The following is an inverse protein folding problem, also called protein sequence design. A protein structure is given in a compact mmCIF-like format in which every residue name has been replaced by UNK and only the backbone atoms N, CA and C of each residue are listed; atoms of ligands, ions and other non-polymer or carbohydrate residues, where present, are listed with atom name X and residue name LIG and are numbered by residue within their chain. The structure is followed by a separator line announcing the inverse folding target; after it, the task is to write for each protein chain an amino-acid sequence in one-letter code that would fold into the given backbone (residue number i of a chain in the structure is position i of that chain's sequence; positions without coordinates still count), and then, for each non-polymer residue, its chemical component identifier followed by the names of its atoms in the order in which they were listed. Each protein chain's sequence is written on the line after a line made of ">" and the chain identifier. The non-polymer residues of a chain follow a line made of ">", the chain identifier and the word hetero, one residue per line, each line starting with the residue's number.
data_IF_274494349870
#
_entry.id   IF_274494349870
#
_cell.length_a   1.000
_cell.length_b   1.000
_cell.length_c   1.000
_cell.angle_alpha   90.00
_cell.angle_beta   90.00
_cell.angle_gamma   90.00
#
_symmetry.space_group_name_H-M   'P 1'
#
loop_
_entity.id
_entity.type
_entity.pdbx_description
1 polymer ?
#
# COMPACT_ATOMS: atom_id res chain seq x y z
N UNK A 1 -6.29 9.53 -6.91
CA UNK A 1 -5.87 10.27 -5.65
C UNK A 1 -7.32 10.72 -4.63
N UNK A 2 -7.54 9.96 -3.44
CA UNK A 2 -8.52 10.48 -2.55
C UNK A 2 -8.32 10.60 -0.84
N UNK A 3 -7.74 11.55 -1.20
CA UNK A 3 -7.61 12.33 0.48
C UNK A 3 -8.61 12.80 1.51
N UNK A 4 -8.92 12.18 2.31
CA UNK A 4 -10.06 12.87 3.89
C UNK A 4 -9.19 12.90 4.73
N UNK A 5 -9.17 14.19 5.37
CA UNK A 5 -9.35 14.55 6.92
C UNK A 5 -10.21 14.56 7.77
N UNK A 6 -9.52 13.62 8.77
CA UNK A 6 -10.26 12.92 9.90
C UNK A 6 -10.97 13.97 10.79
N UNK A 7 -9.94 15.19 11.16
CA UNK A 7 -9.90 15.91 12.34
C UNK A 7 -9.17 17.52 12.09
N UNK A 8 -9.81 18.38 12.74
CA UNK A 8 -9.52 19.82 12.69
C UNK A 8 -8.69 20.32 14.03
N UNK A 9 -7.11 20.28 13.72
CA UNK A 9 -6.09 21.09 14.77
C UNK A 9 -4.99 20.39 14.24
N UNK A 10 -4.12 20.82 15.10
CA UNK A 10 -2.67 20.71 15.14
C UNK A 10 -2.33 18.89 15.30
N UNK A 11 -3.26 18.12 15.89
CA UNK A 11 -3.38 16.41 15.99
C UNK A 11 -4.35 16.28 14.71
N UNK A 12 -4.79 16.46 13.85
CA UNK A 12 -5.25 15.94 12.20
C UNK A 12 -4.67 14.75 12.28
N UNK A 13 -5.70 14.09 11.98
CA UNK A 13 -4.99 12.33 11.59
C UNK A 13 -5.33 12.75 10.36
N UNK A 14 -4.52 12.39 9.09
CA UNK A 14 -4.97 12.35 7.81
C UNK A 14 -5.11 10.68 7.51
N UNK A 15 -6.17 10.23 6.85
CA UNK A 15 -6.03 9.30 6.51
C UNK A 15 -6.21 9.17 4.96
N UNK A 16 -5.27 8.34 4.53
CA UNK A 16 -5.03 8.55 2.94
C UNK A 16 -5.25 6.93 2.55
N UNK A 17 -5.94 6.64 1.02
CA UNK A 17 -5.94 5.70 0.63
C UNK A 17 -5.55 5.59 -1.25
N UNK A 18 -4.79 4.98 -1.52
CA UNK A 18 -3.89 5.07 -2.34
C UNK A 18 -4.36 3.68 -3.16
N UNK A 19 -4.88 4.10 -4.49
CA UNK A 19 -4.82 2.94 -5.38
C UNK A 19 -3.59 2.76 -6.53
N UNK A 20 -3.27 1.33 -6.25
CA UNK A 20 -2.34 1.29 -7.53
C UNK A 20 -2.87 0.53 -8.58
N UNK A 21 -2.12 0.52 -9.80
CA UNK A 21 -2.67 -0.28 -10.67
C UNK A 21 -1.22 -0.88 -11.68
N UNK A 22 -1.05 -2.51 -11.54
CA UNK A 22 -0.05 -3.19 -12.25
C UNK A 22 -0.28 -3.86 -12.79
N UNK A 23 -0.55 -3.69 -14.56
CA UNK A 23 -0.97 -4.03 -15.65
C UNK A 23 -2.21 -4.08 -15.43
N UNK A 24 -3.34 -4.86 -15.02
CA UNK A 24 -4.54 -5.65 -14.78
C UNK A 24 -5.00 -5.37 -13.70
N UNK A 25 -3.92 -5.86 -12.66
CA UNK A 25 -4.41 -5.69 -11.06
C UNK A 25 -4.20 -4.26 -10.69
N UNK A 26 -5.53 -3.88 -10.16
CA UNK A 26 -5.67 -2.78 -9.39
C UNK A 26 -5.28 -3.13 -7.48
N UNK A 27 -5.10 -2.82 -6.65
CA UNK A 27 -4.48 -3.11 -5.24
C UNK A 27 -4.89 -1.39 -4.57
N UNK A 28 -5.71 -1.41 -3.35
CA UNK A 28 -6.06 -0.31 -2.90
C UNK A 28 -4.96 -0.97 -1.52
N UNK A 29 -4.21 0.55 -0.87
CA UNK A 29 -3.69 0.59 0.38
C UNK A 29 -4.66 2.05 1.77
N UNK A 30 -3.71 1.35 2.62
CA UNK A 30 -4.09 2.79 3.37
C UNK A 30 -3.10 2.92 4.20
N UNK A 31 -3.14 4.30 5.07
CA UNK A 31 -2.23 4.79 5.48
C UNK A 31 -2.74 5.72 6.53
N UNK A 32 -2.28 5.98 7.45
CA UNK A 32 -2.74 7.20 8.49
C UNK A 32 -1.67 7.42 9.07
N UNK A 33 -1.69 9.12 9.08
CA UNK A 33 -0.76 9.40 9.98
C UNK A 33 -0.91 10.83 10.41
N UNK A 34 -0.55 11.52 11.03
CA UNK A 34 -0.76 13.47 11.30
C UNK A 34 0.20 13.96 10.72
N UNK A 35 1.21 13.84 9.72
CA UNK A 35 1.87 14.00 8.77
C UNK A 35 0.86 13.39 7.31
N UNK A 36 0.33 14.18 6.71
CA UNK A 36 -0.27 13.94 5.36
C UNK A 36 0.50 13.21 4.42
N UNK A 37 1.87 13.59 4.25
CA UNK A 37 2.68 13.20 3.42
C UNK A 37 3.53 11.83 3.91
N UNK A 38 3.73 11.42 5.16
CA UNK A 38 3.73 10.23 5.41
C UNK A 38 2.74 9.13 5.30
N UNK A 39 1.45 9.67 5.87
CA UNK A 39 0.01 9.17 5.55
C UNK A 39 -0.22 8.46 4.30
N UNK A 40 0.39 9.35 2.97
CA UNK A 40 0.57 9.15 1.49
C UNK A 40 1.42 7.87 1.26
N UNK A 41 2.75 8.03 1.80
CA UNK A 41 3.70 6.66 1.77
C UNK A 41 3.19 5.38 2.29
N UNK A 42 2.95 5.58 3.24
CA UNK A 42 2.28 4.38 4.09
C UNK A 42 1.30 3.78 3.39
N UNK A 43 0.14 4.61 2.95
CA UNK A 43 -0.87 4.06 1.80
C UNK A 43 -0.52 3.21 0.70
N UNK A 44 0.65 3.84 -0.04
CA UNK A 44 1.65 3.31 -1.31
C UNK A 44 2.22 2.10 -0.87
N UNK A 45 2.90 2.24 0.18
CA UNK A 45 3.47 0.67 1.01
C UNK A 45 2.84 -0.47 1.13
N UNK A 46 1.76 0.51 1.45
CA UNK A 46 0.49 -1.01 2.15
C UNK A 46 0.09 -1.81 1.00
N UNK A 47 -0.55 -0.63 -0.17
CA UNK A 47 -0.93 -1.18 -1.27
C UNK A 47 0.18 -2.23 -2.50
N UNK A 48 1.40 -1.97 -2.65
CA UNK A 48 2.51 -2.38 -2.79
C UNK A 48 2.25 -3.94 -2.15
N UNK A 49 2.67 -3.81 -0.58
CA UNK A 49 2.71 -5.48 -0.36
C UNK A 49 1.42 -5.87 -0.37
N UNK A 50 0.45 -5.38 -0.44
CA UNK A 50 -0.83 -6.49 -0.97
C UNK A 50 -1.24 -6.66 -2.26
N UNK A 51 -0.18 -5.78 -3.52
CA UNK A 51 0.10 -6.00 -4.64
C UNK A 51 1.16 -7.46 -4.31
N UNK A 52 2.23 -7.40 -4.27
CA UNK A 52 3.12 -8.98 -4.10
C UNK A 52 2.77 -9.90 -3.57
N UNK A 53 2.04 -9.51 -1.96
CA UNK A 53 0.95 -10.83 -1.53
C UNK A 53 -0.06 -11.41 -2.23
N UNK A 54 -0.36 -10.62 -3.22
CA UNK A 54 -1.51 -10.92 -4.41
C UNK A 54 -0.87 -12.20 -4.99
N UNK A 55 0.18 -11.27 -5.88
CA UNK A 55 0.54 -11.91 -7.10
C UNK A 55 2.08 -12.76 -7.03
N UNK A 56 2.57 -12.85 -5.31
CA UNK A 56 3.78 -13.39 -4.98
C UNK A 56 3.29 -14.64 -4.29
N UNK A 57 2.14 -14.68 -3.88
CA UNK A 57 1.80 -16.04 -3.76
C UNK A 57 2.21 -17.02 -5.10
N UNK A 58 2.55 -16.47 -6.10
CA UNK A 58 3.11 -16.89 -7.38
C UNK A 58 4.42 -17.10 -7.48
N UNK A 59 5.27 -15.98 -6.61
CA UNK A 59 6.34 -15.71 -7.07
C UNK A 59 7.17 -16.90 -5.62
N UNK A 60 7.21 -18.34 -5.53
CA UNK A 60 7.69 -19.42 -5.04
C UNK A 60 7.17 -20.46 -5.50
N UNK A 61 7.42 -20.49 -6.75
CA UNK A 61 7.34 -22.08 -7.58
C UNK A 61 8.66 -22.13 -8.00
N UNK A 62 9.18 -20.78 -8.90
CA UNK A 62 10.35 -20.29 -9.59
C UNK A 62 11.88 -20.90 -8.69
N UNK A 63 11.79 -20.01 -7.05
CA UNK A 63 12.74 -20.27 -6.32
C UNK A 63 12.93 -21.51 -5.09
N UNK A 64 12.19 -22.66 -5.67
CA UNK A 64 12.94 -24.20 -5.12
C UNK A 64 14.23 -24.60 -6.09
N UNK A 65 14.27 -24.20 -7.25
CA UNK A 65 15.71 -25.14 -7.83
C UNK A 65 16.81 -24.31 -7.56
N UNK A 66 17.33 -24.43 -6.40
CA UNK A 66 18.99 -24.49 -6.50
C UNK A 66 19.12 -25.35 -5.43
N UNK A 67 19.53 -27.01 -5.98
CA UNK A 67 20.12 -27.72 -5.14
C UNK A 67 21.61 -27.55 -4.85
N UNK A 68 21.94 -28.82 -4.25
CA UNK A 68 21.99 -30.30 -3.66
C UNK A 68 21.31 -30.12 -2.54
#
# INVERSE_FOLDING_TARGET
>A
YQVKGISGGTDAVGDVSCLIRIGETAVRGHGSHTDIVVASALAFVDALNRYVYRNGGRLREDERVVGP
#
